data_IF_824288601498
#
_entry.id   IF_824288601498
#
_cell.length_a   1.000
_cell.length_b   1.000
_cell.length_c   1.000
_cell.angle_alpha   90.00
_cell.angle_beta   90.00
_cell.angle_gamma   90.00
#
_symmetry.space_group_name_H-M   'P 1'
#
loop_
_entity.id
_entity.type
_entity.pdbx_description
1 polymer ?
#
# COMPACT_ATOMS: atom_id res chain seq x y z
N UNK A 1 17.61 12.38 -8.54
CA UNK A 1 16.35 12.71 -8.57
C UNK A 1 15.21 11.62 -8.04
N UNK A 2 14.42 11.97 -7.30
CA UNK A 2 13.50 10.25 -6.87
C UNK A 2 12.39 10.35 -8.60
N UNK A 3 12.45 9.28 -8.63
CA UNK A 3 11.48 8.75 -10.33
C UNK A 3 10.50 8.09 -9.56
N UNK A 4 9.80 8.01 -8.52
CA UNK A 4 9.12 7.36 -7.87
C UNK A 4 7.67 7.80 -7.79
N UNK A 5 6.53 6.85 -7.58
CA UNK A 5 5.30 6.93 -6.74
C UNK A 5 6.15 6.71 -5.23
N UNK A 6 5.08 7.49 -4.61
CA UNK A 6 5.75 7.50 -2.98
C UNK A 6 4.31 7.35 -2.16
N UNK A 7 4.54 6.41 -1.43
CA UNK A 7 2.78 6.54 -0.36
C UNK A 7 3.26 8.09 0.54
N UNK A 8 2.62 9.07 0.03
CA UNK A 8 2.76 10.49 1.01
C UNK A 8 2.11 10.40 2.44
N UNK A 9 0.54 9.64 2.52
CA UNK A 9 -0.08 9.94 3.57
C UNK A 9 -0.88 8.61 3.46
N UNK A 10 -1.27 7.98 4.38
CA UNK A 10 -2.03 6.90 4.66
C UNK A 10 -2.95 7.18 6.54
N UNK A 11 -3.87 7.84 6.52
CA UNK A 11 -4.58 7.67 7.58
C UNK A 11 -6.44 6.83 7.76
N UNK A 12 -6.33 6.10 9.17
CA UNK A 12 -7.31 5.55 9.32
C UNK A 12 -8.51 6.44 9.79
N UNK A 13 -9.76 6.44 10.03
CA UNK A 13 -11.13 6.64 10.28
C UNK A 13 -11.36 5.78 11.20
N UNK A 14 -11.70 5.54 12.96
CA UNK A 14 -12.49 4.44 13.23
C UNK A 14 -13.92 4.53 12.78
N UNK A 15 -14.17 2.91 13.51
CA UNK A 15 -15.31 3.00 12.94
C UNK A 15 -15.24 1.34 12.40
N UNK A 16 -17.02 0.98 12.11
CA UNK A 16 -17.10 -0.02 11.01
C UNK A 16 -18.74 -0.31 10.63
N UNK A 17 -18.16 -0.22 8.89
CA UNK A 17 -16.42 -0.25 8.50
C UNK A 17 -15.90 0.89 9.11
N UNK A 18 -14.58 0.63 9.53
CA UNK A 18 -13.64 1.84 9.34
C UNK A 18 -13.07 2.68 7.90
N UNK A 19 -12.66 3.08 7.97
CA UNK A 19 -12.17 3.84 6.49
C UNK A 19 -10.91 3.90 6.24
N UNK A 20 -9.87 3.58 5.50
CA UNK A 20 -8.60 4.38 5.10
C UNK A 20 -8.54 5.07 4.04
N UNK A 21 -8.04 6.69 4.20
CA UNK A 21 -7.51 7.97 3.27
C UNK A 21 -6.25 7.82 2.49
N UNK A 22 -5.93 7.72 2.00
CA UNK A 22 -4.87 7.88 1.38
C UNK A 22 -4.20 8.61 0.00
N UNK A 23 -2.87 9.12 0.18
CA UNK A 23 -2.54 9.90 -0.47
C UNK A 23 -0.97 9.41 -1.32
N UNK A 24 -1.12 9.20 -2.55
CA UNK A 24 0.12 9.24 -3.25
C UNK A 24 0.64 9.89 -4.12
N UNK A 25 2.09 10.23 -4.34
CA UNK A 25 2.25 11.13 -5.25
C UNK A 25 3.26 10.65 -6.37
N UNK A 26 3.31 11.27 -7.27
CA UNK A 26 4.32 11.81 -8.26
C UNK A 26 6.00 12.27 -7.89
N UNK A 27 6.57 11.49 -7.39
CA UNK A 27 7.99 12.67 -7.19
C UNK A 27 8.87 12.63 -8.38
N UNK A 28 8.37 12.05 -9.48
CA UNK A 28 9.03 12.23 -10.38
C UNK A 28 8.94 13.35 -11.50
N UNK A 29 9.85 13.55 -12.29
CA UNK A 29 9.64 14.49 -13.59
C UNK A 29 9.17 13.83 -14.39
N UNK A 30 8.74 13.03 -14.63
CA UNK A 30 7.94 12.25 -16.03
C UNK A 30 6.31 11.91 -15.70
N UNK A 31 5.49 12.14 -16.48
CA UNK A 31 4.17 11.66 -16.71
C UNK A 31 4.08 9.48 -16.02
N UNK A 32 3.59 9.07 -15.02
CA UNK A 32 3.81 8.31 -14.88
C UNK A 32 1.97 7.64 -15.03
N UNK A 33 2.13 6.34 -15.55
CA UNK A 33 0.53 5.61 -15.69
C UNK A 33 0.17 4.29 -15.10
N UNK A 34 -0.91 4.13 -14.00
CA UNK A 34 -0.89 3.14 -13.59
C UNK A 34 -1.56 1.71 -14.00
N UNK A 35 -0.66 0.84 -13.60
CA UNK A 35 -0.76 -0.35 -14.37
C UNK A 35 -1.73 -1.27 -13.51
N UNK A 36 -1.27 -0.90 -12.35
CA UNK A 36 -2.31 -2.13 -11.15
C UNK A 36 -2.03 -1.54 -10.06
N UNK A 37 -3.11 -1.62 -8.93
CA UNK A 37 -2.69 -1.01 -7.79
C UNK A 37 -3.84 -1.72 -6.45
N UNK A 38 -3.54 -2.72 -5.54
CA UNK A 38 -3.27 -3.17 -4.67
C UNK A 38 -3.36 -2.85 -3.34
N UNK A 39 -4.68 -3.11 -2.34
CA UNK A 39 -4.49 -2.63 -1.41
C UNK A 39 -5.12 -3.26 -0.37
N UNK A 40 -4.82 -3.53 0.92
CA UNK A 40 -5.20 -4.80 1.74
C UNK A 40 -4.72 -3.82 3.06
N UNK A 41 -5.80 -4.34 4.35
CA UNK A 41 -5.85 -3.83 5.31
C UNK A 41 -6.02 -5.33 6.33
N UNK A 42 -5.18 -5.39 6.94
CA UNK A 42 -4.88 -6.63 7.59
C UNK A 42 -4.86 -6.25 9.38
N UNK A 43 -4.84 -7.46 10.07
CA UNK A 43 -5.32 -7.20 11.38
C UNK A 43 -3.96 -8.72 11.79
N UNK A 44 -2.81 -8.55 12.55
CA UNK A 44 -1.85 -9.82 12.34
C UNK A 44 -0.92 -9.74 13.75
N UNK A 45 -0.31 -9.87 14.08
CA UNK A 45 0.62 -9.85 15.34
C UNK A 45 1.73 -9.05 14.42
N UNK A 46 2.51 -8.08 15.71
CA UNK A 46 4.07 -7.32 15.19
C UNK A 46 4.91 -8.24 14.91
N UNK A 47 5.48 -9.86 15.57
CA UNK A 47 6.35 -10.62 15.15
C UNK A 47 6.03 -11.79 14.28
N UNK A 48 4.53 -12.07 13.77
CA UNK A 48 4.69 -12.45 12.58
C UNK A 48 5.17 -12.00 11.56
N UNK A 49 5.38 -13.45 10.47
CA UNK A 49 5.84 -12.67 8.85
C UNK A 49 4.95 -12.17 8.18
N UNK A 50 5.35 -11.44 7.86
CA UNK A 50 4.13 -10.43 6.82
C UNK A 50 4.45 -10.32 5.06
N UNK A 51 3.68 -9.88 4.73
CA UNK A 51 3.61 -10.31 2.98
C UNK A 51 3.04 -8.68 2.50
N UNK A 52 3.58 -8.60 1.20
CA UNK A 52 2.90 -7.61 0.44
C UNK A 52 1.38 -8.33 -0.23
N UNK A 53 0.22 -7.74 -0.53
CA UNK A 53 -0.48 -7.89 -1.06
C UNK A 53 -0.51 -8.71 -2.01
N UNK A 54 -1.27 -9.82 -2.59
CA UNK A 54 -1.52 -10.82 -3.84
C UNK A 54 -3.09 -11.49 -3.62
N UNK A 55 -3.52 -10.66 -4.79
CA UNK A 55 -4.70 -11.67 -4.98
C UNK A 55 -5.21 -12.96 -4.73
N UNK A 56 -5.63 -13.64 -4.08
CA UNK A 56 -6.33 -14.73 -3.72
C UNK A 56 -5.59 -15.32 -3.17
N UNK A 57 -5.04 -14.32 -1.77
CA UNK A 57 -4.22 -14.97 -0.38
C UNK A 57 -5.03 -14.18 0.75
N UNK A 58 -5.77 -14.80 1.73
CA UNK A 58 -6.28 -14.42 2.61
C UNK A 58 -7.33 -13.22 3.11
N UNK A 59 -6.98 -11.95 2.87
CA UNK A 59 -7.59 -10.58 2.77
C UNK A 59 -8.19 -10.51 1.52
N UNK A 60 -9.14 -9.45 1.44
CA UNK A 60 -9.67 -8.77 0.15
C UNK A 60 -9.00 -8.04 -0.17
N UNK A 61 -8.19 -7.83 -1.33
CA UNK A 61 -7.52 -7.09 -1.80
C UNK A 61 -8.48 -5.68 -2.33
N UNK A 62 -7.95 -4.30 -2.33
CA UNK A 62 -8.67 -3.70 -2.85
C UNK A 62 -7.77 -2.96 -4.28
N UNK A 63 -8.60 -2.32 -5.22
CA UNK A 63 -7.66 -1.29 -6.23
C UNK A 63 -8.36 -0.21 -5.99
N UNK A 64 -8.15 0.88 -5.39
CA UNK A 64 -8.51 2.03 -5.39
C UNK A 64 -8.57 3.08 -5.94
N UNK A 65 -6.49 3.02 -7.15
CA UNK A 65 -6.15 3.49 -7.72
C UNK A 65 -6.72 2.69 -9.28
N UNK A 66 -7.84 3.31 -10.39
CA UNK A 66 -7.63 2.76 -11.19
C UNK A 66 -6.95 2.33 -12.32
N UNK A 67 -6.83 1.03 -13.35
CA UNK A 67 -5.99 1.19 -14.11
C UNK A 67 -5.93 2.25 -15.57
N UNK A 68 -4.70 2.69 -15.92
CA UNK A 68 -4.88 3.73 -16.81
C UNK A 68 -4.75 4.83 -16.60
N UNK A 69 -4.56 5.25 -14.91
CA UNK A 69 -4.77 6.58 -14.45
C UNK A 69 -3.66 7.17 -14.66
N UNK A 70 -3.47 8.20 -15.02
CA UNK A 70 -2.20 8.93 -15.38
C UNK A 70 -2.46 9.71 -14.37
N UNK A 71 -1.14 10.39 -13.95
CA UNK A 71 -0.35 11.01 -13.14
C UNK A 71 1.02 11.92 -13.45
N UNK A 72 0.41 12.97 -13.45
CA UNK A 72 1.63 14.03 -13.88
C UNK A 72 2.57 14.01 -13.20
N UNK A 73 3.52 14.93 -13.48
CA UNK A 73 5.06 14.94 -12.33
C UNK A 73 4.58 16.17 -11.74
N UNK A 74 4.83 15.41 -10.13
CA UNK A 74 4.57 16.48 -8.64
C UNK A 74 3.12 15.94 -8.27
N UNK A 75 2.34 15.42 -8.74
CA UNK A 75 0.98 15.38 -8.74
C UNK A 75 0.78 14.47 -7.75
N UNK A 76 -0.20 15.07 -6.99
CA UNK A 76 -0.38 14.17 -5.92
C UNK A 76 -2.57 13.17 -6.26
N UNK A 77 -2.76 12.34 -5.88
CA UNK A 77 -3.62 11.19 -6.13
C UNK A 77 -4.04 11.02 -4.54
N UNK A 78 -5.64 11.09 -4.81
CA UNK A 78 -6.19 10.98 -3.15
C UNK A 78 -7.17 10.14 -3.46
N UNK A 79 -7.06 8.86 -2.22
CA UNK A 79 -8.31 8.10 -2.57
C UNK A 79 -8.34 7.49 -1.30
N UNK A 80 -9.72 6.31 -0.90
CA UNK A 80 -10.13 6.30 0.19
C UNK A 80 -10.95 4.52 0.24
N UNK A 81 -10.65 3.92 1.11
CA UNK A 81 -11.41 2.70 1.14
C UNK A 81 -11.88 2.15 2.42
N UNK A 82 -12.98 1.17 2.10
CA UNK A 82 -13.56 0.65 3.41
C UNK A 82 -12.51 -0.36 4.52
N UNK A 83 -12.26 -0.51 5.79
CA UNK A 83 -12.34 -1.71 5.73
C UNK A 83 -13.46 -3.13 5.27
N UNK A 84 -12.96 -3.96 4.96
CA UNK A 84 -13.65 -5.42 4.84
C UNK A 84 -14.55 -6.11 5.78
N UNK A 85 -15.55 -5.69 5.62
CA UNK A 85 -16.70 -6.54 6.76
C UNK A 85 -17.07 -7.83 6.48
N UNK A 86 -16.56 -8.63 5.39
CA UNK A 86 -16.56 -9.80 5.63
C UNK A 86 -15.02 -10.77 6.32
N UNK A 87 -14.28 -9.74 6.34
CA UNK A 87 -13.16 -10.25 7.70
C UNK A 87 -14.09 -10.69 8.71
N UNK A 88 -13.11 -11.79 9.67
CA UNK A 88 -13.44 -12.24 10.95
C UNK A 88 -13.86 -10.92 11.62
N UNK A 89 -13.50 -9.64 11.37
CA UNK A 89 -13.29 -8.38 12.59
C UNK A 89 -14.24 -7.34 11.68
N UNK A 90 -15.23 -8.10 10.72
CA UNK A 90 -16.08 -7.24 10.29
C UNK A 90 -15.64 -6.03 10.25
N UNK A 91 -14.85 -5.72 9.55
CA UNK A 91 -14.18 -4.04 8.70
C UNK A 91 -14.01 -3.42 9.88
N UNK A 92 -13.78 -3.37 11.24
CA UNK A 92 -13.47 -2.69 12.49
C UNK A 92 -12.27 -1.94 12.07
N UNK A 93 -12.24 -0.83 12.26
CA UNK A 93 -10.75 0.05 12.46
C UNK A 93 -11.01 0.65 14.48
N UNK A 94 -10.28 0.30 14.99
CA UNK A 94 -10.58 0.60 16.30
C UNK A 94 -10.11 2.24 16.42
N UNK A 95 -10.68 2.83 17.69
CA UNK A 95 -9.76 4.11 17.82
C UNK A 95 -8.87 4.07 18.71
N UNK A 96 -8.61 2.74 19.81
CA UNK A 96 -7.53 2.61 20.72
C UNK A 96 -6.48 1.52 20.57
N UNK A 97 -5.45 1.62 20.82
CA UNK A 97 -4.63 1.02 20.38
C UNK A 97 -4.93 -0.70 21.42
N UNK A 98 -5.14 -1.52 20.59
CA UNK A 98 -5.36 -3.08 20.96
C UNK A 98 -3.87 -3.44 22.57
N UNK A 99 -4.02 -4.17 22.80
CA UNK A 99 -3.15 -4.65 24.31
C UNK A 99 -1.98 -5.38 23.53
N UNK A 100 -0.55 -5.11 24.28
CA UNK A 100 0.17 -5.76 24.14
C UNK A 100 0.30 -7.09 23.58
N UNK A 101 1.09 -7.64 22.29
CA UNK A 101 0.49 -9.32 22.07
C UNK A 101 -1.17 -9.17 21.42
N UNK A 102 -1.70 -8.34 20.93
CA UNK A 102 -3.15 -8.33 20.62
C UNK A 102 -2.77 -8.31 18.88
N UNK A 103 -3.11 -8.82 18.19
CA UNK A 103 -2.94 -8.47 16.31
C UNK A 103 -3.76 -7.13 16.59
N UNK A 104 -2.51 -6.45 16.30
CA UNK A 104 -1.93 -4.68 15.25
C UNK A 104 -2.79 -4.92 13.76
N UNK A 105 -3.66 -3.13 13.68
CA UNK A 105 -3.93 -3.23 12.08
C UNK A 105 -2.77 -2.59 11.12
N UNK A 106 -2.63 -3.43 10.06
CA UNK A 106 -1.51 -2.85 9.42
C UNK A 106 -2.48 -2.45 7.70
N UNK A 107 -1.53 -1.78 6.93
CA UNK A 107 -1.90 -1.22 5.96
C UNK A 107 -0.78 -1.67 4.83
N UNK A 108 -1.21 -2.86 4.00
CA UNK A 108 -0.12 -2.91 3.08
C UNK A 108 -0.69 -2.92 1.61
N UNK A 109 0.34 -2.22 0.21
CA UNK A 109 0.30 -1.58 -0.85
C UNK A 109 0.75 -1.94 -2.08
N UNK A 110 0.38 -2.22 -2.58
CA UNK A 110 1.28 -2.82 -4.12
C UNK A 110 0.85 -1.54 -5.30
N UNK A 111 1.54 -1.04 -6.12
CA UNK A 111 1.08 -0.07 -7.29
C UNK A 111 2.28 -0.36 -8.00
N UNK A 112 1.97 -0.91 -9.09
CA UNK A 112 2.59 -1.39 -10.23
C UNK A 112 2.35 0.13 -11.27
N UNK A 113 3.26 0.81 -11.86
CA UNK A 113 2.98 1.87 -12.43
C UNK A 113 4.13 1.74 -13.60
N UNK A 114 4.03 2.28 -14.71
CA UNK A 114 5.40 2.37 -15.67
C UNK A 114 5.22 3.72 -16.27
N UNK A 115 6.57 4.61 -16.68
CA UNK A 115 6.88 5.76 -17.02
C UNK A 115 6.20 5.74 -18.82
N UNK A 116 5.49 6.84 -19.22
CA UNK A 116 4.89 6.22 -20.81
C UNK A 116 6.21 6.26 -21.79
N UNK A 117 6.08 5.21 -22.39
CA UNK A 117 7.25 4.31 -23.33
C UNK A 117 8.44 3.68 -22.31
N UNK A 118 8.70 3.88 -21.32
CA UNK A 118 9.32 3.35 -20.22
C UNK A 118 9.44 1.90 -19.66
N UNK A 119 10.09 1.77 -18.48
CA UNK A 119 10.24 0.59 -17.82
C UNK A 119 8.89 0.58 -16.37
N UNK A 120 9.06 -0.60 -16.29
CA UNK A 120 7.42 -1.16 -15.34
C UNK A 120 8.14 -0.95 -14.22
N UNK A 121 7.55 -0.48 -12.92
CA UNK A 121 7.83 -0.21 -11.65
C UNK A 121 7.18 -0.58 -10.47
N UNK A 122 7.70 -0.68 -9.51
CA UNK A 122 6.61 -0.96 -8.64
C UNK A 122 7.29 -0.05 -7.41
N UNK A 123 6.16 0.25 -6.78
CA UNK A 123 6.25 0.72 -5.16
C UNK A 123 5.41 0.19 -4.09
N UNK A 124 5.78 -0.41 -2.98
CA UNK A 124 5.37 -0.85 -2.10
C UNK A 124 5.08 -0.56 -0.88
N UNK A 125 4.57 -0.75 0.24
CA UNK A 125 4.40 -0.14 1.54
C UNK A 125 3.83 -1.23 2.33
N UNK A 126 4.47 -1.72 3.38
CA UNK A 126 3.21 -2.56 4.98
C UNK A 126 3.62 -1.62 6.03
N UNK A 127 2.75 -1.18 6.23
CA UNK A 127 2.92 -0.12 7.61
C UNK A 127 1.68 -0.40 8.50
N UNK A 128 2.51 -0.47 10.02
CA UNK A 128 1.32 -0.59 11.17
C UNK A 128 0.44 0.82 11.28
N UNK A 129 -0.62 0.58 11.74
CA UNK A 129 -1.23 1.68 12.56
C UNK A 129 -0.66 2.29 13.54
N UNK A 130 -0.25 3.91 13.68
CA UNK A 130 0.33 4.29 14.88
C UNK A 130 -1.10 4.86 15.50
N UNK A 131 -1.85 4.79 16.28
CA UNK A 131 -3.02 5.59 17.40
C UNK A 131 -2.72 6.32 17.98
N UNK A 132 -1.71 7.04 17.83
CA UNK A 132 -1.52 8.22 18.40
C UNK A 132 -2.07 9.61 16.96
N UNK A 133 -2.19 9.43 16.04
CA UNK A 133 -2.12 10.28 15.01
C UNK A 133 -3.47 9.69 14.08
N UNK A 134 -3.42 8.15 14.12
CA UNK A 134 -4.32 7.38 13.39
C UNK A 134 -3.82 7.49 12.03
N UNK A 135 -2.14 7.18 12.05
CA UNK A 135 -1.63 7.35 10.14
C UNK A 135 -1.09 5.69 10.41
N UNK A 136 -1.19 5.10 9.17
CA UNK A 136 -0.45 3.99 8.57
C UNK A 136 1.42 4.86 8.27
N UNK A 137 2.05 4.69 9.33
CA UNK A 137 3.20 5.29 9.28
C UNK A 137 4.68 4.20 9.94
N UNK A 138 4.29 3.72 11.36
CA UNK A 138 5.11 2.61 11.51
C UNK A 138 5.09 1.64 11.00
N UNK A 139 6.75 1.40 10.76
CA UNK A 139 7.52 0.11 9.99
C UNK A 139 7.71 -0.68 11.66
N UNK A 140 7.71 -1.78 11.21
CA UNK A 140 8.08 -2.95 11.91
C UNK A 140 9.61 -3.44 11.45
N UNK A 141 10.62 -3.32 12.51
CA UNK A 141 11.85 -3.70 12.02
C UNK A 141 12.01 -4.69 11.06
N UNK A 142 11.03 -5.70 11.02
CA UNK A 142 11.44 -7.08 10.13
C UNK A 142 10.69 -6.86 9.00
N UNK A 143 9.94 -5.31 8.68
CA UNK A 143 9.07 -5.22 7.70
C UNK A 143 9.82 -4.12 6.82
N UNK A 144 10.81 -3.40 6.91
CA UNK A 144 11.77 -2.70 6.04
C UNK A 144 11.97 -3.10 5.10
N UNK A 145 11.93 -4.19 4.43
CA UNK A 145 12.18 -5.08 3.11
C UNK A 145 10.77 -4.73 2.25
N UNK A 146 9.84 -4.44 2.52
CA UNK A 146 8.60 -4.63 2.61
C UNK A 146 8.11 -3.13 2.04
N UNK A 147 9.09 -2.38 2.15
CA UNK A 147 8.63 -0.65 2.10
C UNK A 147 9.48 -0.15 1.52
N UNK A 148 9.60 -0.14 -0.42
CA UNK A 148 10.22 0.71 -1.23
C UNK A 148 9.53 1.30 -2.62
N UNK A 149 10.38 2.14 -3.10
CA UNK A 149 9.41 3.04 -4.20
C UNK A 149 10.61 3.11 -5.32
N UNK A 150 9.52 2.80 -6.41
CA UNK A 150 10.56 2.80 -7.65
C UNK A 150 11.16 1.77 -8.23
N UNK A 151 10.82 0.38 -7.69
CA UNK A 151 11.96 -0.84 -7.88
C UNK A 151 11.47 -1.11 -9.37
N UNK A 152 12.32 -1.23 -10.16
CA UNK A 152 12.71 -1.78 -11.48
C UNK A 152 12.27 -3.01 -11.71
N UNK A 153 10.76 -3.39 -12.11
CA UNK A 153 10.26 -5.02 -12.37
C UNK A 153 11.13 -4.91 -14.24
N UNK A 154 12.28 -6.25 -13.96
CA UNK A 154 12.63 -6.50 -15.57
C UNK A 154 11.64 -7.29 -16.09
N UNK A 155 11.27 -6.88 -17.17
CA UNK A 155 10.82 -7.67 -17.57
C UNK A 155 11.22 -9.16 -18.32
N UNK A 156 10.46 -9.96 -17.94
CA UNK A 156 10.34 -11.61 -17.64
C UNK A 156 11.32 -12.06 -19.46
N UNK A 157 11.47 -11.14 -20.14
CA UNK A 157 12.30 -11.38 -21.57
C UNK A 157 13.42 -11.14 -21.44
N UNK A 158 13.79 -10.72 -20.51
CA UNK A 158 15.71 -10.88 -20.19
C UNK A 158 16.36 -12.08 -19.28
N UNK A 159 15.94 -12.49 -18.80
CA UNK A 159 16.06 -14.52 -18.40
C UNK A 159 16.15 -15.36 -19.34
N UNK A 160 16.28 -15.24 -20.53
CA UNK A 160 16.22 -16.37 -21.59
C UNK A 160 17.77 -16.09 -21.96
N UNK A 161 18.46 -15.69 -21.87
CA UNK A 161 19.96 -15.33 -21.99
C UNK A 161 20.65 -15.29 -21.16
N UNK A 162 20.85 -16.12 -20.48
CA UNK A 162 22.06 -17.19 -19.66
C UNK A 162 22.07 -18.56 -19.30
#
# INVERSE_FOLDING_TARGET
MDTSLVLLKATASPGRPGRVTLAVANKSDARLEIVRSLFELKRTYSDARHALPRAGWGYTVTSVITKGTLLDANAEWWAWFHGDTRTTFGGVIPADAPAPGDPQLYLAGRILYRRVKGELMETAFYRRLDYADMSFSAIEPLDHALNYAGKVLIPRALEAQH
#
